data_IF_382810770699
#
_entry.id   IF_382810770699
#
_cell.length_a   1.000
_cell.length_b   1.000
_cell.length_c   1.000
_cell.angle_alpha   90.00
_cell.angle_beta   90.00
_cell.angle_gamma   90.00
#
_symmetry.space_group_name_H-M   'P 1'
#
loop_
_entity.id
_entity.type
_entity.pdbx_description
1 polymer ?
#
# COMPACT_ATOMS: atom_id res chain seq x y z
N UNK A 1 -18.76 -23.43 20.52
CA UNK A 1 -18.66 -22.79 19.57
C UNK A 1 -17.45 -23.05 19.23
N UNK A 2 -16.70 -23.71 18.41
CA UNK A 2 -15.13 -23.56 18.25
C UNK A 2 -14.88 -22.89 16.94
N UNK A 3 -14.23 -21.68 17.21
CA UNK A 3 -13.70 -21.16 16.27
C UNK A 3 -12.68 -21.41 15.43
N UNK A 4 -12.85 -22.17 14.50
CA UNK A 4 -12.00 -22.52 13.54
C UNK A 4 -10.22 -21.88 13.15
N UNK A 5 -9.02 -22.24 13.81
CA UNK A 5 -7.99 -21.60 13.78
C UNK A 5 -7.54 -21.39 12.35
N UNK A 6 -8.26 -20.05 11.44
CA UNK A 6 -7.46 -19.69 10.55
C UNK A 6 -6.33 -20.51 10.41
N UNK A 7 -6.17 -21.42 9.15
CA UNK A 7 -4.55 -21.77 8.93
C UNK A 7 -3.76 -21.27 8.94
N UNK A 8 -2.75 -20.99 9.30
CA UNK A 8 -1.16 -19.71 8.97
C UNK A 8 -0.79 -19.78 7.65
N UNK A 9 -0.85 -18.71 7.57
CA UNK A 9 -0.23 -18.87 5.66
C UNK A 9 1.23 -19.07 6.11
N UNK A 10 2.13 -19.79 5.12
CA UNK A 10 3.08 -19.88 4.97
C UNK A 10 3.95 -18.82 4.59
N UNK A 11 4.65 -17.94 4.60
CA UNK A 11 5.76 -16.63 4.48
C UNK A 11 6.69 -16.20 5.06
N UNK A 12 7.74 -16.38 4.05
CA UNK A 12 9.29 -16.59 4.31
C UNK A 12 9.63 -15.53 4.22
N UNK A 13 11.09 -15.21 5.25
CA UNK A 13 11.40 -13.44 4.90
C UNK A 13 11.43 -12.91 3.85
N UNK A 14 11.98 -13.25 2.75
CA UNK A 14 12.10 -13.11 0.99
C UNK A 14 10.63 -12.69 0.91
N UNK A 15 9.30 -13.14 1.19
CA UNK A 15 8.85 -12.44 0.82
C UNK A 15 7.96 -11.21 1.46
N UNK A 16 8.30 -11.51 2.89
CA UNK A 16 8.17 -10.55 3.56
C UNK A 16 8.87 -8.92 2.94
N UNK A 17 10.22 -9.21 2.59
CA UNK A 17 11.00 -8.17 2.26
C UNK A 17 10.35 -7.53 0.70
N UNK A 18 9.97 -8.50 -0.15
CA UNK A 18 9.32 -8.40 -1.56
C UNK A 18 8.06 -7.06 -1.29
N UNK A 19 6.92 -7.62 -0.10
CA UNK A 19 5.89 -7.06 0.40
C UNK A 19 6.54 -5.49 0.69
N UNK A 20 7.41 -5.57 1.67
CA UNK A 20 7.90 -4.36 2.18
C UNK A 20 8.57 -3.26 1.17
N UNK A 21 9.31 -4.01 0.20
CA UNK A 21 10.16 -3.29 -1.05
C UNK A 21 8.65 -2.96 -2.11
N UNK A 22 7.78 -3.31 -2.02
CA UNK A 22 7.27 -2.76 -3.30
C UNK A 22 5.86 -1.45 -2.21
N UNK A 23 5.41 -1.82 -1.07
CA UNK A 23 4.87 -0.84 0.23
C UNK A 23 6.31 0.18 -0.41
N UNK A 24 7.11 0.26 -0.38
CA UNK A 24 8.11 1.26 0.48
C UNK A 24 8.27 1.98 -1.37
N UNK A 25 8.64 1.24 -2.44
CA UNK A 25 8.29 1.86 -3.72
C UNK A 25 7.19 2.89 -3.94
N UNK A 26 5.93 2.28 -3.30
CA UNK A 26 5.01 3.28 -3.39
C UNK A 26 4.91 4.50 -2.77
N UNK A 27 5.47 4.42 -1.85
CA UNK A 27 5.49 5.77 -0.98
C UNK A 27 6.58 6.37 -1.19
N UNK A 28 7.67 6.20 -2.49
CA UNK A 28 8.78 6.91 -2.49
C UNK A 28 7.61 8.12 -3.58
N UNK A 29 7.35 7.29 -4.33
CA UNK A 29 6.29 8.87 -5.41
C UNK A 29 5.73 9.71 -4.78
N UNK A 30 5.09 9.33 -3.37
CA UNK A 30 4.65 10.31 -2.93
C UNK A 30 5.20 11.26 -2.09
N UNK A 31 6.37 10.98 -1.53
CA UNK A 31 7.45 11.23 -0.13
C UNK A 31 7.63 13.05 -0.56
N UNK A 32 7.51 13.26 -2.10
CA UNK A 32 8.22 14.56 -1.98
C UNK A 32 6.87 15.72 -2.04
N UNK A 33 5.52 14.99 -1.82
CA UNK A 33 4.75 15.63 -1.75
C UNK A 33 4.21 16.45 -0.53
N UNK A 34 4.90 15.15 0.40
CA UNK A 34 5.01 15.66 1.85
C UNK A 34 6.05 16.55 2.46
N UNK A 35 7.28 16.38 1.92
CA UNK A 35 8.62 17.19 2.01
C UNK A 35 8.31 18.43 1.47
N UNK A 36 7.64 18.68 0.63
CA UNK A 36 7.35 19.88 -0.03
C UNK A 36 6.48 21.14 0.99
N UNK A 37 5.40 20.49 1.08
CA UNK A 37 4.65 21.23 2.98
C UNK A 37 5.25 20.98 3.75
N UNK A 38 6.07 20.14 4.46
CA UNK A 38 6.61 20.11 5.79
C UNK A 38 8.20 19.56 6.06
N UNK A 39 8.76 20.69 5.24
CA UNK A 39 10.49 19.95 4.88
C UNK A 39 11.35 19.81 6.10
N UNK A 40 11.10 20.21 7.32
CA UNK A 40 11.95 20.16 8.50
C UNK A 40 11.36 18.67 9.09
N UNK A 41 10.26 18.24 8.61
CA UNK A 41 9.64 16.73 9.46
C UNK A 41 10.05 15.67 8.53
N UNK A 42 11.33 15.26 9.28
CA UNK A 42 11.87 13.90 8.49
C UNK A 42 10.95 12.31 9.33
N UNK A 43 10.30 12.48 9.77
CA UNK A 43 9.39 11.27 10.02
C UNK A 43 8.86 10.11 8.78
N UNK A 44 7.95 10.71 7.86
CA UNK A 44 7.98 10.07 6.41
C UNK A 44 9.00 9.76 6.01
N UNK A 45 10.21 10.27 6.39
CA UNK A 45 11.35 9.66 5.05
C UNK A 45 12.08 8.73 5.72
N UNK A 46 12.65 9.24 7.62
CA UNK A 46 12.75 7.91 8.66
C UNK A 46 12.52 7.06 8.45
N UNK A 47 11.02 6.66 7.97
CA UNK A 47 9.79 5.20 8.11
C UNK A 47 10.41 4.50 6.63
N UNK A 48 10.51 4.98 5.40
CA UNK A 48 10.66 4.98 4.29
C UNK A 48 11.98 4.22 4.09
N UNK A 49 13.31 5.39 4.81
CA UNK A 49 14.77 4.11 4.68
C UNK A 49 14.66 3.13 5.43
N UNK A 50 13.89 3.03 7.09
CA UNK A 50 13.75 1.58 7.56
C UNK A 50 12.86 0.63 6.93
N UNK A 51 12.08 1.04 5.98
CA UNK A 51 11.33 0.15 5.26
C UNK A 51 12.24 -0.37 3.82
N UNK A 52 13.40 0.30 3.29
CA UNK A 52 14.12 0.20 2.68
C UNK A 52 15.48 -1.06 2.92
N UNK A 53 16.00 -0.41 4.22
CA UNK A 53 17.10 -0.90 5.18
C UNK A 53 16.60 -2.81 4.97
N UNK A 54 14.99 -2.49 5.45
CA UNK A 54 14.45 -4.08 5.56
C UNK A 54 14.27 -4.71 4.13
N UNK A 55 14.04 -4.11 3.35
CA UNK A 55 14.00 -5.02 2.20
C UNK A 55 15.20 -5.22 1.38
N UNK A 56 15.97 -4.47 1.84
CA UNK A 56 17.48 -5.45 1.28
C UNK A 56 18.34 -6.12 1.64
N UNK A 57 17.80 -6.37 2.76
CA UNK A 57 18.13 -7.46 3.70
C UNK A 57 18.65 -7.56 5.32
N UNK A 58 18.37 -6.25 5.82
CA UNK A 58 18.69 -6.18 7.34
C UNK A 58 17.69 -6.80 7.66
N UNK A 59 17.89 -7.34 8.93
CA UNK A 59 16.72 -7.96 10.02
C UNK A 59 15.83 -6.50 10.71
N UNK A 60 14.37 -6.53 10.76
CA UNK A 60 13.41 -6.20 11.53
C UNK A 60 14.12 -5.83 12.66
N UNK A 61 13.96 -4.31 13.23
CA UNK A 61 14.57 -3.71 13.88
C UNK A 61 13.62 -2.43 14.59
N UNK A 62 14.37 -1.96 15.84
CA UNK A 62 13.41 -1.30 16.78
C UNK A 62 13.22 0.24 15.43
N UNK A 63 13.98 0.47 14.22
CA UNK A 63 13.90 1.01 13.54
C UNK A 63 12.30 1.76 12.77
N UNK A 64 11.80 0.65 12.40
CA UNK A 64 10.24 0.28 11.84
C UNK A 64 9.42 0.32 12.34
N UNK A 65 9.65 -0.15 13.98
CA UNK A 65 8.92 -0.15 14.97
C UNK A 65 8.57 1.43 15.67
N UNK A 66 9.48 2.22 15.48
CA UNK A 66 9.61 3.83 15.85
C UNK A 66 9.20 4.60 14.44
N UNK A 67 9.31 4.48 13.98
CA UNK A 67 9.15 5.59 12.51
C UNK A 67 8.28 4.79 11.98
N UNK A 68 7.35 4.02 11.83
CA UNK A 68 6.20 3.68 11.31
C UNK A 68 5.09 4.50 12.15
N UNK A 69 4.89 4.61 13.41
CA UNK A 69 3.80 5.38 14.14
C UNK A 69 4.41 6.80 14.31
N UNK A 70 5.68 6.80 14.59
CA UNK A 70 5.77 8.53 14.06
C UNK A 70 5.78 8.72 12.41
N UNK A 71 5.58 8.20 11.74
CA UNK A 71 5.16 8.92 10.07
C UNK A 71 3.31 8.86 9.99
N UNK A 72 3.11 8.12 10.80
CA UNK A 72 1.71 7.78 11.44
C UNK A 72 1.07 9.34 12.17
N UNK A 73 2.06 9.49 12.91
CA UNK A 73 1.69 11.22 14.09
C UNK A 73 1.78 12.23 13.10
N UNK A 74 3.47 12.04 12.57
CA UNK A 74 2.97 13.58 11.19
C UNK A 74 2.17 13.68 9.85
N UNK A 75 1.62 12.43 9.66
CA UNK A 75 0.05 12.57 8.72
C UNK A 75 -0.98 13.04 9.62
N UNK A 76 -1.29 12.85 10.88
CA UNK A 76 -2.36 13.67 12.20
C UNK A 76 -2.01 14.90 11.94
N UNK A 77 -0.90 15.37 12.20
CA UNK A 77 -0.14 16.77 12.72
C UNK A 77 -0.60 17.76 11.28
N UNK A 78 -0.80 17.00 10.09
CA UNK A 78 -1.22 17.94 8.61
C UNK A 78 -2.26 18.29 8.65
N UNK A 79 -2.56 19.38 7.96
CA UNK A 79 -4.26 20.06 7.87
C UNK A 79 -4.28 19.25 5.96
N UNK A 80 -3.25 19.10 5.22
CA UNK A 80 -3.43 18.51 3.72
C UNK A 80 -3.34 17.26 4.00
N UNK A 81 -4.93 17.33 2.99
CA UNK A 81 -5.34 15.57 2.76
C UNK A 81 -3.97 15.16 1.99
N UNK A 82 -3.40 15.84 1.41
CA UNK A 82 -2.13 15.08 0.35
C UNK A 82 -1.01 14.32 1.19
N UNK A 83 -0.24 15.97 2.25
CA UNK A 83 0.40 15.55 2.61
C UNK A 83 0.03 14.33 3.82
N UNK A 84 -1.32 14.25 4.37
CA UNK A 84 -1.65 12.92 5.29
C UNK A 84 -1.36 11.64 4.50
N UNK A 85 -1.72 11.52 3.53
CA UNK A 85 -1.70 10.38 2.54
C UNK A 85 -0.15 9.68 2.35
N UNK A 86 0.25 10.77 1.88
CA UNK A 86 1.87 10.97 1.65
C UNK A 86 2.89 10.03 2.91
N UNK A 87 2.23 11.00 3.84
CA UNK A 87 2.91 10.66 5.40
C UNK A 87 2.38 9.16 5.89
N UNK A 88 1.21 8.78 5.77
CA UNK A 88 0.84 7.33 5.80
C UNK A 88 1.00 5.87 5.20
N UNK A 89 1.42 6.59 3.83
CA UNK A 89 2.12 5.31 2.96
C UNK A 89 3.60 4.97 3.66
N UNK A 90 4.23 6.17 3.87
CA UNK A 90 5.47 5.91 4.52
C UNK A 90 5.67 4.87 5.54
N UNK A 91 4.52 5.43 6.51
CA UNK A 91 4.38 4.89 7.85
C UNK A 91 3.69 3.48 7.49
N UNK A 92 2.91 2.82 6.58
CA UNK A 92 2.35 1.77 6.40
C UNK A 92 3.90 0.42 5.56
N UNK A 93 4.37 1.49 4.52
CA UNK A 93 5.49 0.79 4.07
C UNK A 93 6.73 0.20 5.38
N UNK A 94 6.86 1.03 6.27
CA UNK A 94 7.85 0.36 7.18
C UNK A 94 6.80 -0.69 8.10
N UNK A 95 5.63 -0.80 8.68
CA UNK A 95 4.86 -1.82 9.15
C UNK A 95 4.52 -2.86 8.25
N UNK A 96 4.62 -2.42 7.10
CA UNK A 96 4.63 -4.24 5.66
C UNK A 96 5.92 -5.08 6.39
N UNK A 97 7.19 -4.23 7.07
CA UNK A 97 7.94 -5.63 7.46
C UNK A 97 7.67 -6.19 8.76
N UNK A 98 6.14 -6.13 9.45
CA UNK A 98 5.64 -6.93 10.24
C UNK A 98 4.53 -7.60 10.08
N UNK A 99 4.64 -7.74 8.47
CA UNK A 99 3.06 -8.64 8.14
C UNK A 99 2.71 -9.96 9.12
N UNK A 100 2.32 -10.58 9.20
CA UNK A 100 1.45 -11.49 10.16
C UNK A 100 1.11 -12.69 9.33
N UNK A 101 1.59 -13.98 9.44
CA UNK A 101 1.13 -15.38 8.67
C UNK A 101 -0.32 -15.39 9.35
N UNK A 102 -0.84 -14.60 10.16
CA UNK A 102 -1.99 -14.94 10.45
C UNK A 102 -3.16 -14.65 8.96
N UNK A 103 -4.38 -15.35 8.66
CA UNK A 103 -5.11 -15.53 7.63
C UNK A 103 -5.93 -14.44 7.50
N UNK A 104 -6.07 -13.43 7.74
CA UNK A 104 -6.81 -12.70 8.23
C UNK A 104 -6.89 -11.13 7.56
N UNK A 105 -7.71 -10.79 6.67
CA UNK A 105 -8.24 -9.45 5.48
C UNK A 105 -7.66 -8.33 6.20
N UNK A 106 -7.29 -8.31 7.96
CA UNK A 106 -6.34 -7.42 8.29
C UNK A 106 -4.83 -7.05 7.92
N UNK A 107 -4.59 -9.00 7.96
CA UNK A 107 -3.26 -8.62 6.75
C UNK A 107 -3.10 -7.84 6.04
N UNK A 108 -3.77 -8.07 4.98
CA UNK A 108 -4.23 -7.34 3.68
C UNK A 108 -2.97 -5.78 3.63
N UNK A 109 -4.08 -5.20 4.59
CA UNK A 109 -3.83 -3.76 5.05
C UNK A 109 -2.05 -3.68 5.17
N UNK A 110 -1.43 -4.51 5.50
CA UNK A 110 0.49 -4.96 5.43
C UNK A 110 0.93 -4.88 3.97
N UNK A 111 0.09 -5.30 3.14
CA UNK A 111 0.33 -5.90 1.54
C UNK A 111 0.12 -4.12 0.68
N UNK A 112 -0.89 -3.89 0.99
CA UNK A 112 -1.76 -3.05 0.05
C UNK A 112 -1.50 -1.20 0.29
N UNK A 113 -1.91 -1.10 1.94
CA UNK A 113 -2.36 0.03 2.29
C UNK A 113 -1.39 1.10 2.16
N UNK A 114 -0.20 1.14 1.65
CA UNK A 114 1.07 2.13 0.97
C UNK A 114 0.64 2.37 -0.05
N UNK A 115 0.07 1.75 -0.84
CA UNK A 115 -0.03 2.02 -2.33
C UNK A 115 -1.33 2.75 -2.60
N UNK A 116 -2.37 2.55 -1.37
CA UNK A 116 -3.86 2.59 -1.67
C UNK A 116 -3.51 3.93 -1.11
N UNK A 117 -2.72 4.23 -0.04
CA UNK A 117 -2.91 5.98 0.05
C UNK A 117 -2.02 6.72 -0.52
N UNK A 118 -1.06 5.80 -1.52
CA UNK A 118 -0.61 6.87 -2.89
C UNK A 118 -1.35 7.04 -3.41
N UNK A 119 -1.67 6.19 -4.30
CA UNK A 119 -3.32 6.43 -4.99
C UNK A 119 -3.81 7.76 -4.36
N UNK A 120 -4.27 8.07 -3.35
CA UNK A 120 -5.35 8.66 -3.21
C UNK A 120 -4.26 10.12 -2.64
N UNK A 121 -3.07 10.01 -2.51
CA UNK A 121 -1.91 11.39 -2.49
C UNK A 121 -1.95 11.78 -3.70
N UNK A 122 -1.96 10.92 -4.76
CA UNK A 122 -1.74 11.63 -6.42
C UNK A 122 -2.95 12.32 -6.71
N UNK A 123 -4.24 11.56 -6.55
CA UNK A 123 -5.78 12.36 -6.81
C UNK A 123 -5.72 13.56 -6.56
N UNK A 124 -5.37 13.22 -5.20
CA UNK A 124 -5.43 14.73 -4.29
C UNK A 124 -4.90 15.48 -5.04
N UNK A 125 -3.28 15.95 -5.55
CA UNK A 125 -2.12 16.56 -5.47
C UNK A 125 -2.56 17.36 -7.09
N UNK A 126 -3.11 16.19 -7.83
CA UNK A 126 -3.47 16.41 -9.78
C UNK A 126 -5.05 17.32 -9.57
N UNK A 127 -5.64 16.83 -8.65
CA UNK A 127 -7.30 17.57 -8.37
C UNK A 127 -6.90 19.36 -8.23
N UNK A 128 -5.66 19.26 -7.24
CA UNK A 128 -5.71 21.06 -6.80
C UNK A 128 -6.91 21.40 -6.26
N UNK A 129 -6.90 22.74 -5.35
CA UNK A 129 -7.57 23.06 -4.67
C UNK A 129 -8.92 24.05 -6.28
N UNK A 130 -9.62 23.08 -6.00
CA UNK A 130 -10.66 23.59 -6.61
C UNK A 130 -11.91 24.58 -6.70
N UNK A 131 -11.86 26.00 -7.11
CA UNK A 131 -13.00 26.80 -6.05
C UNK A 131 -14.45 26.59 -7.18
N UNK A 132 -14.70 25.48 -7.99
CA UNK A 132 -15.68 24.86 -8.84
C UNK A 132 -16.19 23.88 -8.01
N UNK A 133 -17.59 23.74 -7.69
CA UNK A 133 -18.13 22.54 -7.63
C UNK A 133 -17.92 21.19 -8.41
N UNK A 134 -17.54 19.99 -8.36
CA UNK A 134 -17.33 19.12 -9.13
C UNK A 134 -18.64 18.85 -10.26
N UNK A 135 -18.24 19.12 -11.42
CA UNK A 135 -19.49 18.61 -12.67
C UNK A 135 -18.74 16.90 -12.58
N UNK A 136 -20.09 16.64 -13.42
CA UNK A 136 -19.94 14.86 -14.09
C UNK A 136 -18.68 14.63 -14.46
N UNK A 137 -18.53 16.08 -15.56
CA UNK A 137 -17.01 15.62 -16.27
C UNK A 137 -15.93 15.67 -15.50
N UNK A 138 -16.04 16.18 -14.47
CA UNK A 138 -14.59 16.28 -13.12
C UNK A 138 -14.60 15.18 -12.40
N UNK A 139 -15.91 14.38 -12.15
CA UNK A 139 -16.17 13.27 -11.38
C UNK A 139 -16.13 12.03 -12.28
N UNK A 140 -16.33 12.09 -13.62
CA UNK A 140 -15.91 11.06 -14.47
C UNK A 140 -13.95 11.00 -15.02
N UNK A 141 -13.32 12.38 -14.57
CA UNK A 141 -12.52 12.53 -15.23
C UNK A 141 -11.35 11.57 -13.93
N UNK A 142 -11.53 12.12 -12.61
CA UNK A 142 -11.58 11.70 -11.27
C UNK A 142 -11.18 10.29 -11.48
N UNK A 143 -12.17 9.66 -11.79
CA UNK A 143 -12.48 8.27 -11.61
C UNK A 143 -11.85 7.05 -12.95
N UNK A 144 -10.97 8.16 -14.16
CA UNK A 144 -10.55 7.70 -14.71
C UNK A 144 -8.89 7.58 -14.50
N UNK A 145 -8.87 8.82 -13.80
CA UNK A 145 -7.56 8.64 -13.48
C UNK A 145 -7.46 7.74 -12.19
N UNK A 146 -8.02 7.55 -11.29
CA UNK A 146 -7.93 6.47 -10.29
C UNK A 146 -7.87 5.31 -10.92
N UNK A 147 -8.81 4.62 -11.60
CA UNK A 147 -8.67 3.72 -12.80
C UNK A 147 -6.98 3.20 -12.87
N UNK A 148 -6.48 4.23 -13.74
CA UNK A 148 -5.19 4.55 -14.25
C UNK A 148 -4.07 4.28 -13.17
N UNK A 149 -3.98 4.73 -12.44
CA UNK A 149 -3.31 4.46 -11.35
C UNK A 149 -3.24 3.40 -10.42
N UNK A 150 -4.80 2.89 -10.40
CA UNK A 150 -4.58 1.02 -9.71
C UNK A 150 -3.92 0.40 -10.77
N UNK A 151 -4.09 0.89 -12.16
CA UNK A 151 -3.32 -0.07 -13.36
C UNK A 151 -2.03 0.10 -13.54
N UNK A 152 -1.36 1.01 -13.43
CA UNK A 152 -0.16 1.53 -12.69
C UNK A 152 0.26 0.94 -12.15
N UNK A 153 0.22 0.83 -10.87
CA UNK A 153 0.47 0.28 -9.48
C UNK A 153 0.52 -1.42 -9.71
N UNK A 154 -0.91 -1.77 -10.39
CA UNK A 154 -0.37 -3.53 -10.66
C UNK A 154 0.16 -3.65 -11.03
N UNK A 155 0.34 -3.35 -12.85
CA UNK A 155 1.26 -3.49 -13.24
C UNK A 155 2.76 -3.78 -13.32
N UNK A 156 3.24 -2.64 -11.89
CA UNK A 156 4.34 -3.01 -11.39
C UNK A 156 5.00 -3.87 -9.75
N UNK A 157 3.25 -4.61 -9.71
CA UNK A 157 3.63 -5.46 -8.61
C UNK A 157 4.31 -6.48 -8.82
N UNK A 158 5.32 -7.04 -8.11
CA UNK A 158 5.95 -8.29 -8.49
C UNK A 158 5.34 -9.69 -8.37
N UNK A 159 5.70 -10.62 -8.89
CA UNK A 159 4.71 -11.55 -8.86
C UNK A 159 4.60 -12.39 -7.50
N UNK A 160 5.70 -12.68 -6.88
CA UNK A 160 5.75 -12.74 -5.12
C UNK A 160 4.94 -12.00 -4.50
N UNK A 161 4.89 -10.41 -4.98
CA UNK A 161 3.93 -9.86 -3.87
C UNK A 161 2.41 -10.13 -4.12
N UNK A 162 1.88 -10.50 -5.43
CA UNK A 162 0.59 -11.45 -6.20
C UNK A 162 0.42 -12.71 -5.33
N UNK A 163 1.83 -13.71 -5.09
CA UNK A 163 1.12 -14.56 -4.59
C UNK A 163 0.88 -14.82 -3.19
N UNK A 164 1.66 -13.91 -2.48
CA UNK A 164 1.71 -13.54 -0.83
C UNK A 164 -0.07 -13.03 -1.10
N UNK A 165 -0.34 -12.12 -1.37
CA UNK A 165 -1.84 -11.43 -1.39
C UNK A 165 -2.54 -12.52 -1.40
N UNK A 166 -2.81 -13.65 -2.63
CA UNK A 166 -3.57 -14.35 -2.67
C UNK A 166 -3.89 -15.42 -2.06
N UNK A 167 -2.79 -15.69 -1.12
CA UNK A 167 -2.68 -16.44 0.33
C UNK A 167 -3.60 -15.98 1.46
N UNK A 168 -3.75 -14.71 1.43
CA UNK A 168 -4.97 -14.27 2.11
C UNK A 168 -6.19 -13.58 1.86
N UNK A 169 -7.63 -13.72 2.43
CA UNK A 169 -8.44 -13.94 2.32
C UNK A 169 -8.65 -12.68 1.64
N UNK A 170 -9.62 -12.16 0.57
CA UNK A 170 -10.13 -11.17 0.02
C UNK A 170 -10.47 -10.46 1.28
N UNK A 171 -10.20 -8.75 0.51
CA UNK A 171 -11.02 -7.63 1.23
C UNK A 171 -12.76 -7.16 0.65
N UNK A 172 -12.96 -7.34 1.86
CA UNK A 172 -14.70 -6.88 1.74
C UNK A 172 -14.60 -5.50 1.17
N UNK A 173 -14.85 -4.64 0.43
CA UNK A 173 -14.85 -3.29 0.39
C UNK A 173 -15.57 -2.67 1.65
N UNK A 174 -14.69 -1.45 2.09
CA UNK A 174 -14.97 -0.58 3.00
C UNK A 174 -15.82 0.92 2.76
N UNK A 175 -16.68 1.07 3.88
CA UNK A 175 -17.34 1.91 4.16
C UNK A 175 -16.65 3.91 3.39
N UNK A 176 -15.00 4.04 3.60
CA UNK A 176 -14.70 5.07 3.35
C UNK A 176 -14.23 4.35 2.28
N UNK A 177 -13.16 5.96 1.47
CA UNK A 177 -12.83 5.98 0.34
C UNK A 177 -11.64 5.43 -0.09
N UNK A 178 -10.69 5.08 1.30
CA UNK A 178 -9.36 4.46 1.00
C UNK A 178 -9.49 2.68 1.39
N UNK A 179 -10.39 2.66 1.89
CA UNK A 179 -11.00 1.30 2.03
C UNK A 179 -11.43 0.83 0.41
N UNK A 180 -12.24 1.43 0.19
CA UNK A 180 -12.73 1.26 -1.10
C UNK A 180 -11.40 0.88 -2.22
N UNK A 181 -10.01 1.94 -2.11
CA UNK A 181 -9.37 1.75 -3.28
C UNK A 181 -8.42 0.15 -2.65
N UNK A 182 -8.28 0.48 -1.56
CA UNK A 182 -7.63 -0.91 -1.10
C UNK A 182 -8.49 -1.98 -1.69
N UNK A 183 -9.74 -2.01 -1.67
CA UNK A 183 -10.33 -3.71 -1.98
C UNK A 183 -10.18 -3.67 -3.70
N UNK A 184 -10.51 -2.20 -4.08
CA UNK A 184 -9.67 -1.86 -6.04
C UNK A 184 -8.38 -2.79 -6.30
N UNK A 185 -7.76 -2.13 -5.80
CA UNK A 185 -6.04 -2.88 -5.88
C UNK A 185 -5.97 -4.31 -5.86
N UNK A 186 -6.51 -4.71 -4.35
CA UNK A 186 -6.54 -6.15 -4.36
C UNK A 186 -7.50 -7.29 -5.43
N UNK A 187 -8.43 -6.47 -5.88
CA UNK A 187 -9.40 -7.02 -7.21
C UNK A 187 -8.70 -6.98 -8.11
N UNK A 188 -7.82 -6.02 -8.45
CA UNK A 188 -6.90 -5.75 -10.15
C UNK A 188 -6.05 -6.63 -9.98
N UNK A 189 -5.01 -6.67 -8.79
CA UNK A 189 -3.70 -7.55 -8.69
C UNK A 189 -4.39 -9.31 -8.68
N UNK A 190 -5.45 -9.58 -8.02
CA UNK A 190 -5.44 -10.89 -8.40
C UNK A 190 -6.53 -11.42 -9.66
N UNK A 191 -6.89 -10.72 -10.26
CA UNK A 191 -7.31 -10.36 -11.66
C UNK A 191 -5.92 -11.19 -12.54
N UNK A 192 -5.11 -10.12 -12.69
CA UNK A 192 -4.24 -10.65 -13.17
C UNK A 192 -3.04 -11.67 -12.64
N UNK A 193 -3.56 -12.27 -11.66
CA UNK A 193 -3.04 -13.73 -11.20
C UNK A 193 -3.58 -14.70 -12.12
N UNK A 194 -5.28 -14.62 -12.05
CA UNK A 194 -5.53 -15.59 -12.79
C UNK A 194 -5.78 -15.54 -14.58
N UNK A 195 -5.02 -14.86 -14.72
CA UNK A 195 -4.62 -14.39 -16.17
C UNK A 195 -3.44 -14.67 -16.69
N UNK A 196 -2.57 -15.44 -15.45
CA UNK A 196 -1.30 -15.72 -16.26
C UNK A 196 -1.88 -16.78 -16.81
N UNK A 197 -1.24 -17.25 -17.99
CA UNK A 197 -0.95 -18.52 -18.66
C UNK A 197 -0.60 -19.39 -17.51
N UNK A 198 -1.20 -20.51 -17.26
CA UNK A 198 -0.78 -21.64 -16.52
C UNK A 198 0.54 -22.54 -17.24
N UNK A 199 2.18 -21.78 -17.03
CA UNK A 199 3.33 -22.49 -17.34
C UNK A 199 3.69 -23.12 -16.35
N UNK A 200 3.82 -24.35 -15.64
CA UNK A 200 4.32 -25.11 -15.72
C UNK A 200 3.50 -26.59 -15.35
N UNK A 201 2.48 -27.17 -16.44
CA UNK A 201 2.13 -28.58 -15.96
C UNK A 201 2.42 -29.26 -17.21
N UNK A 202 3.20 -29.73 -17.48
CA UNK A 202 3.55 -30.74 -18.60
C UNK A 202 5.13 -30.72 -19.10
N UNK A 203 5.94 -31.82 -18.68
CA UNK A 203 6.16 -32.91 -19.45
C UNK A 203 7.39 -33.81 -18.63
N UNK A 204 7.05 -35.14 -18.43
CA UNK A 204 7.59 -36.28 -18.07
C UNK A 204 8.96 -36.58 -16.96
#
# INVERSE_FOLDING_TARGET
MSTARTRDVDLSMDEIRAVTAFAAASADEVLPLFESERPTDSRPRDALAAAHEFARGLPRSRLQRISAPAAHRAAKETDSAVAFHAAMAAGDAAASAYLHPLADAVQVKHILRASAHTIRALELSASGPSACEPTADTAAQGRRAHDRLIEEFAARAPPTVVAVLCRYPRLEAGGNPLAQTLAEVDAVLRADAGTAPDAAEGRR
#
